data_IF_144181638174
#
_entry.id   IF_144181638174
#
_cell.length_a   1.000
_cell.length_b   1.000
_cell.length_c   1.000
_cell.angle_alpha   90.00
_cell.angle_beta   90.00
_cell.angle_gamma   90.00
#
_symmetry.space_group_name_H-M   'P 1'
#
loop_
_entity.id
_entity.type
_entity.pdbx_description
1 polymer ?
#
# COMPACT_ATOMS: atom_id res chain seq x y z
N UNK A 1 7.06 23.92 20.81
CA UNK A 1 6.57 22.72 19.62
C UNK A 1 5.28 22.80 19.13
N UNK A 2 5.02 22.25 17.91
CA UNK A 2 4.04 21.84 17.11
C UNK A 2 3.17 20.96 17.58
N UNK A 3 1.07 21.61 16.93
CA UNK A 3 0.32 20.06 17.39
C UNK A 3 0.13 19.58 16.60
N UNK A 4 -0.14 18.26 16.54
CA UNK A 4 -0.89 17.51 15.79
C UNK A 4 -2.14 17.20 15.50
N UNK A 5 -3.09 17.41 14.57
CA UNK A 5 -3.84 17.24 14.83
C UNK A 5 -5.00 16.29 13.77
N UNK A 6 -5.80 15.31 14.09
CA UNK A 6 -6.38 14.44 13.13
C UNK A 6 -7.77 15.16 13.02
N UNK A 7 -7.71 15.35 11.45
CA UNK A 7 -9.27 16.20 11.28
C UNK A 7 -9.89 15.03 10.28
N UNK A 8 -11.30 14.64 10.18
CA UNK A 8 -11.99 13.76 9.30
C UNK A 8 -12.80 14.81 7.90
N UNK A 9 -12.44 14.42 7.25
CA UNK A 9 -13.22 14.63 5.96
C UNK A 9 -14.22 13.64 5.01
N UNK A 10 -15.11 14.11 4.17
CA UNK A 10 -15.45 13.46 3.14
C UNK A 10 -14.73 13.40 1.86
N UNK A 11 -15.27 11.93 1.18
CA UNK A 11 -14.18 11.52 0.14
C UNK A 11 -14.66 13.07 -1.20
N UNK A 12 -15.50 13.59 -1.28
CA UNK A 12 -15.78 14.69 -2.00
C UNK A 12 -15.10 16.03 -1.72
N UNK A 13 -15.36 16.30 -0.11
CA UNK A 13 -14.25 17.34 -0.14
C UNK A 13 -13.00 17.35 -0.05
N UNK A 14 -12.59 16.07 0.23
CA UNK A 14 -10.90 16.04 0.16
C UNK A 14 -10.38 15.70 -1.39
N UNK A 15 -11.35 15.44 -2.37
CA UNK A 15 -11.49 15.71 -3.39
C UNK A 15 -11.57 17.23 -3.59
N UNK A 16 -12.09 17.67 -3.21
CA UNK A 16 -12.21 18.96 -3.61
C UNK A 16 -11.30 19.93 -3.47
N UNK A 17 -10.55 19.43 -1.79
CA UNK A 17 -9.18 20.29 -1.32
C UNK A 17 -8.05 19.79 -2.20
N UNK A 18 -7.96 18.21 -2.98
CA UNK A 18 -6.85 17.96 -3.80
C UNK A 18 -6.98 19.12 -5.08
N UNK A 19 -8.01 18.76 -5.72
CA UNK A 19 -8.25 19.50 -7.01
C UNK A 19 -8.91 21.08 -7.24
N UNK A 20 -8.97 21.58 -6.11
CA UNK A 20 -9.83 22.78 -6.37
C UNK A 20 -9.12 23.96 -5.06
N UNK A 21 -8.99 23.51 -4.03
CA UNK A 21 -8.37 24.38 -2.76
C UNK A 21 -7.32 24.23 -2.81
N UNK A 22 -6.35 22.93 -2.79
CA UNK A 22 -4.91 23.07 -2.61
C UNK A 22 -4.93 22.83 -0.93
N UNK A 23 -5.79 22.78 -0.33
CA UNK A 23 -5.21 22.61 0.90
C UNK A 23 -4.70 24.25 1.51
N UNK A 24 -4.82 25.32 1.39
CA UNK A 24 -4.38 26.90 1.12
C UNK A 24 -5.17 26.68 2.59
N UNK A 25 -6.67 26.43 3.13
CA UNK A 25 -7.75 26.52 4.21
C UNK A 25 -8.09 25.14 4.71
N UNK A 26 -7.61 25.26 6.29
CA UNK A 26 -8.54 24.55 6.95
C UNK A 26 -9.89 24.99 7.40
N UNK A 27 -11.07 24.61 6.92
CA UNK A 27 -12.04 24.63 7.85
C UNK A 27 -13.08 23.61 8.14
N UNK A 28 -13.75 24.28 9.01
CA UNK A 28 -14.43 23.71 9.92
C UNK A 28 -16.01 23.94 10.22
N UNK A 29 -16.72 23.00 11.10
CA UNK A 29 -17.80 23.92 11.94
C UNK A 29 -18.02 24.52 12.70
N UNK A 30 -19.12 25.55 13.02
CA UNK A 30 -18.91 26.28 14.19
C UNK A 30 -18.72 25.81 15.31
N UNK A 31 -19.66 24.64 15.35
CA UNK A 31 -19.20 24.21 16.79
C UNK A 31 -17.76 23.35 17.14
N UNK A 32 -16.92 23.51 16.27
CA UNK A 32 -15.33 23.31 16.56
C UNK A 32 -14.01 24.54 16.32
N UNK A 33 -15.18 25.74 16.92
CA UNK A 33 -14.48 27.28 16.43
C UNK A 33 -13.17 27.11 17.96
N UNK A 34 -13.61 26.07 19.00
CA UNK A 34 -12.91 26.22 20.05
C UNK A 34 -11.35 25.47 19.91
N UNK A 35 -11.84 24.54 18.44
CA UNK A 35 -10.61 23.79 18.41
C UNK A 35 -9.84 24.38 17.49
N UNK A 36 -10.55 25.57 16.53
CA UNK A 36 -9.32 25.94 15.52
C UNK A 36 -8.99 26.97 15.88
N UNK A 37 -9.28 27.96 16.97
CA UNK A 37 -8.88 28.77 18.13
C UNK A 37 -7.51 28.68 18.88
N UNK A 38 -7.40 27.13 19.07
CA UNK A 38 -5.94 26.48 19.42
C UNK A 38 -5.09 26.44 18.30
N UNK A 39 -5.38 26.24 16.89
CA UNK A 39 -4.26 26.54 15.90
C UNK A 39 -3.25 27.55 15.94
N UNK A 40 -2.30 26.91 15.79
CA UNK A 40 -1.16 27.79 15.61
C UNK A 40 -0.47 27.59 14.66
N UNK A 41 0.37 28.93 13.54
CA UNK A 41 1.48 28.30 12.69
C UNK A 41 2.52 27.38 13.28
N UNK A 42 2.82 27.17 12.21
CA UNK A 42 3.58 24.81 12.63
C UNK A 42 2.89 24.07 12.83
N UNK A 43 1.37 23.93 13.54
CA UNK A 43 0.71 23.01 13.32
C UNK A 43 0.63 22.29 12.48
N UNK A 44 0.64 20.32 12.48
CA UNK A 44 0.34 19.96 11.55
C UNK A 44 -1.33 19.01 11.75
N UNK A 45 -2.16 18.99 10.51
CA UNK A 45 -3.49 18.74 10.16
C UNK A 45 -3.55 17.34 9.55
N UNK A 46 -3.54 16.19 10.09
CA UNK A 46 -3.74 14.79 8.79
C UNK A 46 -4.89 14.43 8.73
N UNK A 47 -5.47 14.11 7.21
CA UNK A 47 -6.63 14.33 6.44
C UNK A 47 -7.22 12.78 6.57
N UNK A 48 -8.02 12.19 7.31
CA UNK A 48 -8.48 11.11 7.82
C UNK A 48 -10.06 11.44 6.79
N UNK A 49 -9.87 10.58 6.06
CA UNK A 49 -10.98 10.14 4.89
C UNK A 49 -11.93 9.58 5.36
N UNK A 50 -13.56 9.39 5.54
CA UNK A 50 -14.36 8.90 6.65
C UNK A 50 -14.91 8.11 5.33
N UNK A 51 -15.77 6.85 5.78
CA UNK A 51 -16.12 5.77 4.34
C UNK A 51 -15.16 5.00 3.82
N UNK A 52 -13.51 5.67 3.12
CA UNK A 52 -13.07 4.39 2.91
C UNK A 52 -11.95 4.42 3.83
N UNK A 53 -11.86 4.68 5.04
CA UNK A 53 -10.69 4.31 5.76
C UNK A 53 -9.56 4.83 5.79
N UNK A 54 -9.26 6.09 4.93
CA UNK A 54 -8.29 6.23 4.59
C UNK A 54 -7.65 7.61 5.32
N UNK A 55 -6.41 7.68 5.44
CA UNK A 55 -5.70 8.78 5.49
C UNK A 55 -4.95 9.28 4.17
N UNK A 56 -5.21 10.51 3.97
CA UNK A 56 -5.05 11.02 2.54
C UNK A 56 -4.06 12.35 2.17
N UNK A 57 -3.97 12.81 3.44
CA UNK A 57 -2.65 13.86 3.23
C UNK A 57 -2.53 14.84 4.43
N UNK A 58 -1.47 15.11 4.34
CA UNK A 58 -0.56 16.07 5.74
C UNK A 58 -1.02 17.70 5.23
N UNK A 59 -1.43 18.73 6.56
CA UNK A 59 -0.91 19.81 5.76
C UNK A 59 -0.66 21.00 6.95
N UNK A 60 0.22 21.71 6.93
CA UNK A 60 0.59 22.89 7.77
C UNK A 60 0.11 23.90 7.81
N UNK A 61 -0.51 24.08 9.17
CA UNK A 61 -1.73 25.03 9.26
C UNK A 61 -0.38 26.71 9.36
N UNK A 62 -0.77 27.31 8.93
CA UNK A 62 0.24 29.07 8.51
C UNK A 62 -0.46 30.29 9.01
N UNK A 63 -1.53 29.94 9.91
CA UNK A 63 -1.98 31.63 10.19
C UNK A 63 -2.52 31.05 11.68
N UNK A 64 -3.39 32.02 12.43
CA UNK A 64 -4.40 32.04 13.22
C UNK A 64 -5.79 31.76 12.92
N UNK A 65 -6.73 31.37 13.82
CA UNK A 65 -7.94 31.86 13.70
C UNK A 65 -8.70 32.49 13.06
N UNK A 66 -9.46 32.46 11.72
CA UNK A 66 -10.59 33.73 11.50
C UNK A 66 -11.67 33.18 11.20
N UNK A 67 -12.67 34.33 10.96
CA UNK A 67 -13.82 33.67 10.35
C UNK A 67 -14.51 33.70 9.45
N UNK A 68 -15.02 33.00 8.40
CA UNK A 68 -15.65 33.11 7.10
C UNK A 68 -16.99 32.53 6.87
N UNK A 69 -17.86 33.42 6.67
CA UNK A 69 -19.02 32.37 6.47
C UNK A 69 -19.74 33.11 4.78
N UNK A 70 -19.07 33.91 4.18
CA UNK A 70 -18.91 33.91 2.73
C UNK A 70 -18.56 33.16 1.96
N UNK A 71 -17.62 32.51 1.68
CA UNK A 71 -16.92 32.13 0.84
C UNK A 71 -17.36 30.57 0.96
N UNK A 72 -17.76 29.72 -0.46
CA UNK A 72 -18.21 28.36 -0.36
C UNK A 72 -16.67 27.59 -0.77
N UNK A 73 -16.04 26.34 -0.57
CA UNK A 73 -14.87 25.83 -0.77
C UNK A 73 -15.11 24.63 -0.95
N UNK A 74 -15.91 24.34 0.20
CA UNK A 74 -16.69 22.90 0.44
C UNK A 74 -17.91 22.48 -0.64
N UNK A 75 -18.39 21.06 -0.88
CA UNK A 75 -19.38 20.69 -1.59
C UNK A 75 -20.46 20.35 -0.71
N UNK A 76 -20.43 20.17 0.78
CA UNK A 76 -21.56 20.25 1.11
C UNK A 76 -22.74 21.23 0.84
N UNK A 77 -23.76 21.50 0.13
CA UNK A 77 -24.82 22.04 -0.51
C UNK A 77 -25.27 23.00 0.21
N UNK A 78 -25.63 23.26 1.74
CA UNK A 78 -25.43 23.92 2.69
C UNK A 78 -24.72 24.83 3.67
N UNK A 79 -23.26 24.30 3.50
CA UNK A 79 -22.18 24.31 4.51
C UNK A 79 -20.90 24.70 4.16
N UNK A 80 -20.84 26.16 4.84
CA UNK A 80 -19.55 26.58 4.85
C UNK A 80 -18.69 26.39 5.54
N UNK A 81 -18.42 25.62 6.59
CA UNK A 81 -17.51 26.01 7.57
C UNK A 81 -16.73 26.93 8.04
N UNK A 82 -17.58 27.70 8.76
CA UNK A 82 -16.56 29.53 8.46
C UNK A 82 -15.67 29.52 9.46
N UNK A 83 -15.13 28.52 10.78
CA UNK A 83 -14.41 28.37 11.57
C UNK A 83 -12.96 28.16 10.83
N UNK A 84 -12.30 28.68 10.54
CA UNK A 84 -10.85 28.75 9.21
C UNK A 84 -9.34 29.24 10.24
N UNK A 85 -8.53 28.43 9.06
CA UNK A 85 -7.13 28.90 9.38
C UNK A 85 -6.75 28.78 8.03
N UNK A 86 -5.46 28.95 8.03
CA UNK A 86 -5.23 28.82 6.83
C UNK A 86 -3.60 27.98 6.36
N UNK A 87 -3.47 27.11 6.01
CA UNK A 87 -2.49 26.15 5.91
C UNK A 87 -2.23 26.18 4.00
N UNK A 88 -1.02 25.19 4.11
CA UNK A 88 -0.18 24.47 2.83
C UNK A 88 -0.35 23.18 2.96
N UNK A 89 -0.53 22.44 1.68
CA UNK A 89 0.07 21.11 1.53
C UNK A 89 1.34 20.40 2.05
N UNK A 90 1.92 19.36 2.83
CA UNK A 90 2.92 18.90 2.86
C UNK A 90 3.14 17.50 2.36
N UNK A 91 2.00 16.77 2.50
CA UNK A 91 1.83 15.32 1.49
C UNK A 91 0.61 15.17 0.90
N UNK A 92 0.32 14.89 -0.10
CA UNK A 92 -0.87 14.65 -0.45
C UNK A 92 -0.74 13.25 -1.16
N UNK A 93 -1.48 12.51 -1.16
CA UNK A 93 -1.37 11.52 -1.66
C UNK A 93 -2.08 11.06 -2.86
N UNK A 94 -2.43 10.18 -3.94
CA UNK A 94 -3.16 9.82 -4.93
C UNK A 94 -4.11 8.51 -4.50
N UNK A 95 -5.29 8.50 -5.18
CA UNK A 95 -6.04 7.50 -4.64
C UNK A 95 -5.90 6.35 -4.62
N UNK A 96 -4.62 5.85 -5.27
CA UNK A 96 -4.07 4.44 -5.26
C UNK A 96 -3.39 4.44 -4.27
N UNK A 97 -2.94 5.92 -3.77
CA UNK A 97 -1.51 5.79 -2.24
C UNK A 97 -2.28 6.12 -0.83
N UNK A 98 -3.60 6.02 -1.22
CA UNK A 98 -4.17 6.51 0.16
C UNK A 98 -3.99 5.06 1.49
N UNK A 99 -3.20 5.60 2.60
CA UNK A 99 -3.29 5.01 3.12
C UNK A 99 -3.96 3.77 3.90
N UNK A 100 -4.05 2.95 4.08
CA UNK A 100 -5.37 2.72 4.90
C UNK A 100 -5.28 2.62 6.18
N UNK A 101 -6.05 3.10 6.80
CA UNK A 101 -5.98 3.40 8.34
C UNK A 101 -6.04 2.16 9.52
N UNK A 102 -6.36 1.13 9.00
CA UNK A 102 -6.50 -0.30 9.47
C UNK A 102 -5.35 -1.28 9.44
N UNK A 103 -4.14 -1.09 8.74
CA UNK A 103 -3.10 -1.32 8.87
C UNK A 103 -2.52 -0.77 10.23
N UNK A 104 -2.64 0.59 10.65
CA UNK A 104 -1.72 1.55 11.92
C UNK A 104 -2.72 1.51 13.31
N UNK A 105 -3.70 0.60 13.11
CA UNK A 105 -4.55 0.60 14.67
C UNK A 105 -3.79 0.08 15.57
N UNK A 106 -3.27 -0.94 15.26
CA UNK A 106 -2.40 -1.61 16.15
C UNK A 106 -1.22 -0.60 17.02
N UNK A 107 -1.10 0.17 16.22
CA UNK A 107 0.33 0.57 16.48
C UNK A 107 0.06 2.44 16.74
N UNK A 108 -1.01 2.85 16.47
CA UNK A 108 -1.97 4.44 17.08
C UNK A 108 -2.04 4.46 18.39
N UNK A 109 -1.45 5.02 18.87
CA UNK A 109 -2.16 5.13 20.42
C UNK A 109 -2.87 5.53 20.92
N UNK A 110 -3.36 6.98 20.25
CA UNK A 110 -4.62 7.52 20.49
C UNK A 110 -5.93 6.80 20.25
N UNK A 111 -5.56 5.65 19.42
CA UNK A 111 -6.51 4.15 19.30
C UNK A 111 -6.62 3.51 20.37
N UNK A 112 -7.44 3.80 22.03
CA UNK A 112 -6.78 2.96 22.93
C UNK A 112 -8.14 1.45 22.76
N UNK A 113 -9.42 1.81 22.26
CA UNK A 113 -9.83 0.37 21.67
C UNK A 113 -9.93 0.40 20.38
N UNK A 114 -8.87 -1.11 20.03
CA UNK A 114 -8.55 -1.66 18.82
C UNK A 114 -9.56 -1.74 17.93
N UNK A 115 -10.49 -3.00 18.92
CA UNK A 115 -11.72 -3.55 18.07
C UNK A 115 -12.98 -2.02 17.65
N UNK A 116 -12.98 -1.48 18.46
CA UNK A 116 -14.49 -0.33 17.95
C UNK A 116 -13.17 1.06 17.43
N UNK A 117 -12.05 0.90 17.10
CA UNK A 117 -11.45 2.03 16.38
C UNK A 117 -11.92 3.14 15.66
N UNK A 118 -13.12 2.68 15.28
CA UNK A 118 -14.32 4.18 14.03
C UNK A 118 -14.41 4.91 14.95
N UNK A 119 -14.52 4.69 16.70
CA UNK A 119 -14.84 5.74 17.38
C UNK A 119 -14.20 7.01 17.47
N UNK A 120 -12.52 6.72 17.04
CA UNK A 120 -11.43 7.18 17.40
C UNK A 120 -11.22 8.62 16.68
N UNK A 121 -12.07 8.09 15.50
CA UNK A 121 -11.78 8.76 14.28
C UNK A 121 -12.48 9.42 13.38
N UNK A 122 -13.95 8.54 13.48
CA UNK A 122 -15.38 9.37 12.87
C UNK A 122 -15.48 10.31 13.57
N UNK A 123 -16.21 11.39 12.43
CA UNK A 123 -16.26 12.86 13.11
C UNK A 123 -15.34 13.80 14.09
N UNK A 124 -13.99 13.38 13.90
CA UNK A 124 -12.79 13.55 14.67
C UNK A 124 -12.30 15.18 14.50
N UNK A 125 -12.21 16.09 15.12
CA UNK A 125 -11.37 17.01 14.77
C UNK A 125 -10.46 17.09 16.46
N UNK A 126 -9.19 16.89 16.32
CA UNK A 126 -8.89 15.91 17.70
C UNK A 126 -7.44 16.17 18.03
N UNK A 127 -6.65 16.41 18.86
CA UNK A 127 -5.01 16.39 19.07
C UNK A 127 -4.44 15.04 18.62
N UNK A 128 -3.66 14.78 18.46
CA UNK A 128 -2.86 12.81 18.17
C UNK A 128 -1.76 13.50 19.21
N UNK A 129 -0.63 12.51 19.31
CA UNK A 129 0.38 12.60 19.96
C UNK A 129 0.69 12.64 19.21
N UNK A 130 2.37 12.95 19.16
CA UNK A 130 4.02 13.16 18.30
C UNK A 130 3.98 12.05 17.32
N UNK A 131 4.29 10.42 18.33
CA UNK A 131 4.51 9.51 17.73
C UNK A 131 3.67 9.11 17.05
N UNK A 132 2.07 9.43 17.47
CA UNK A 132 1.55 8.55 16.23
C UNK A 132 1.44 9.95 14.87
N UNK A 133 1.70 10.85 14.81
CA UNK A 133 1.89 11.53 13.95
C UNK A 133 3.06 11.52 13.03
N UNK A 134 4.03 11.25 13.48
CA UNK A 134 5.26 10.33 13.04
C UNK A 134 5.59 9.58 12.48
N UNK A 135 4.72 8.38 12.81
CA UNK A 135 4.01 7.19 11.98
C UNK A 135 3.45 7.46 10.79
N UNK A 136 2.36 8.06 11.12
CA UNK A 136 1.54 8.54 9.81
C UNK A 136 2.47 9.40 8.26
N UNK A 137 2.82 10.37 9.01
CA UNK A 137 3.86 10.87 7.84
C UNK A 137 5.26 10.02 7.71
N UNK A 138 5.40 8.87 8.03
CA UNK A 138 6.81 8.12 7.91
C UNK A 138 5.68 6.95 6.64
N UNK A 139 4.90 6.72 7.14
CA UNK A 139 3.89 5.89 6.34
C UNK A 139 3.40 6.47 4.54
N UNK A 140 3.11 7.61 4.90
CA UNK A 140 2.83 9.06 3.65
C UNK A 140 4.01 8.42 2.81
N UNK A 141 5.41 9.00 3.72
CA UNK A 141 6.78 9.37 2.67
C UNK A 141 6.73 8.35 2.09
N UNK A 142 6.77 6.74 2.53
CA UNK A 142 7.06 5.58 1.73
C UNK A 142 6.08 5.23 0.71
N UNK A 143 4.28 6.02 0.89
CA UNK A 143 4.00 5.67 -0.20
C UNK A 143 4.68 6.90 -1.35
N UNK A 144 5.17 8.16 -0.99
CA UNK A 144 5.22 9.43 -2.20
C UNK A 144 6.86 8.19 -2.93
N UNK A 145 7.74 7.59 -1.75
CA UNK A 145 9.06 7.50 -2.55
C UNK A 145 8.36 6.37 -3.74
N UNK A 146 7.50 5.56 -3.38
CA UNK A 146 7.16 4.77 -4.55
C UNK A 146 6.82 5.65 -5.86
N UNK A 147 6.07 7.02 -5.98
CA UNK A 147 5.59 7.32 -6.81
C UNK A 147 6.59 7.84 -7.91
N UNK A 148 7.77 8.06 -7.24
CA UNK A 148 8.97 8.57 -8.14
C UNK A 148 10.00 7.46 -8.71
N UNK A 149 9.66 6.11 -8.36
CA UNK A 149 10.72 5.12 -8.91
C UNK A 149 10.24 5.09 -10.54
N UNK A 150 11.04 4.78 -11.08
CA UNK A 150 11.19 5.14 -12.36
C UNK A 150 10.45 3.77 -13.22
N UNK A 151 9.80 3.20 -13.68
CA UNK A 151 9.82 2.58 -14.69
C UNK A 151 10.26 3.42 -15.83
N UNK A 152 11.52 1.97 -16.06
CA UNK A 152 12.50 2.49 -17.06
C UNK A 152 13.55 3.10 -16.25
N UNK A 153 14.27 3.19 -15.47
CA UNK A 153 15.89 3.22 -15.34
C UNK A 153 16.26 2.56 -16.37
N UNK A 154 17.00 3.39 -17.98
CA UNK A 154 17.90 2.65 -18.60
C UNK A 154 19.08 1.67 -18.04
N UNK A 155 18.64 0.55 -17.39
CA UNK A 155 19.77 0.22 -16.28
C UNK A 155 20.77 -0.82 -17.29
N UNK A 156 21.92 -0.09 -17.54
CA UNK A 156 23.05 -0.97 -17.55
C UNK A 156 22.85 -2.70 -16.75
N UNK A 157 23.00 -3.96 -17.68
CA UNK A 157 22.59 -5.43 -17.27
C UNK A 157 21.66 -5.68 -17.10
N UNK A 158 20.41 -5.07 -18.01
CA UNK A 158 19.09 -5.18 -18.04
C UNK A 158 19.39 -6.46 -19.29
N UNK A 159 18.36 -7.38 -19.43
CA UNK A 159 18.23 -8.21 -20.76
C UNK A 159 17.78 -7.46 -21.70
N UNK A 160 17.33 -7.70 -22.47
CA UNK A 160 16.49 -6.31 -23.46
C UNK A 160 14.94 -7.18 -24.06
N UNK A 161 15.05 -8.05 -23.68
CA UNK A 161 13.32 -8.90 -24.00
C UNK A 161 13.00 -9.86 -23.06
N UNK A 162 11.72 -10.14 -22.95
CA UNK A 162 11.11 -11.12 -21.90
C UNK A 162 11.51 -12.06 -22.50
N UNK A 163 11.89 -12.61 -23.87
CA UNK A 163 12.60 -14.16 -23.93
C UNK A 163 14.08 -14.25 -23.55
N UNK A 164 14.59 -13.26 -23.38
CA UNK A 164 15.96 -13.21 -22.82
C UNK A 164 15.47 -13.87 -20.99
N UNK A 165 14.90 -13.57 -20.62
CA UNK A 165 14.63 -13.37 -19.20
C UNK A 165 13.58 -14.58 -19.07
N UNK A 166 13.37 -15.05 -19.67
CA UNK A 166 12.76 -17.05 -19.79
C UNK A 166 14.08 -17.73 -19.99
N UNK A 167 14.92 -17.32 -20.90
CA UNK A 167 16.65 -18.12 -21.05
C UNK A 167 17.00 -17.79 -20.00
N UNK A 168 17.58 -16.90 -19.03
CA UNK A 168 17.98 -16.37 -17.97
C UNK A 168 17.67 -17.23 -17.03
N UNK A 169 16.29 -17.87 -16.85
CA UNK A 169 15.63 -18.08 -15.80
C UNK A 169 15.92 -19.72 -16.11
N UNK A 170 16.26 -20.13 -17.21
CA UNK A 170 16.56 -21.46 -17.43
C UNK A 170 17.98 -21.78 -17.15
N UNK A 171 18.64 -20.99 -16.94
CA UNK A 171 19.88 -21.43 -16.45
C UNK A 171 20.21 -20.74 -15.01
N UNK A 172 19.26 -20.52 -14.17
CA UNK A 172 19.14 -20.17 -12.64
C UNK A 172 19.20 -21.72 -11.95
N UNK A 173 19.92 -21.67 -11.03
CA UNK A 173 20.10 -23.34 -10.41
C UNK A 173 18.89 -23.72 -9.35
N UNK A 174 17.86 -23.54 -9.98
CA UNK A 174 16.70 -24.14 -9.75
C UNK A 174 16.27 -25.49 -9.90
N UNK A 175 15.60 -26.03 -8.73
CA UNK A 175 15.17 -27.60 -9.18
C UNK A 175 14.58 -28.27 -10.23
N UNK A 176 13.31 -26.94 -10.71
CA UNK A 176 12.56 -27.06 -11.26
C UNK A 176 12.92 -27.59 -13.26
N UNK A 177 12.19 -28.12 -13.55
CA UNK A 177 12.52 -28.01 -14.94
C UNK A 177 11.63 -27.18 -15.81
N UNK A 178 10.27 -27.20 -15.91
CA UNK A 178 9.30 -26.67 -16.88
C UNK A 178 9.61 -25.05 -16.43
N UNK A 179 9.36 -23.76 -17.14
CA UNK A 179 9.65 -22.31 -17.12
C UNK A 179 8.44 -22.48 -16.12
N UNK A 180 7.21 -22.91 -16.62
CA UNK A 180 6.31 -22.67 -14.92
C UNK A 180 6.45 -22.91 -13.91
N UNK A 181 6.76 -24.04 -13.47
CA UNK A 181 7.39 -24.47 -11.86
C UNK A 181 8.97 -23.96 -11.89
N UNK A 182 9.59 -23.56 -12.79
CA UNK A 182 10.46 -22.52 -11.99
C UNK A 182 10.43 -21.30 -11.58
N UNK A 183 9.31 -20.35 -12.41
CA UNK A 183 8.60 -19.20 -12.04
C UNK A 183 8.14 -19.28 -10.53
N UNK A 184 7.22 -20.49 -10.45
CA UNK A 184 6.50 -21.03 -8.59
C UNK A 184 7.56 -21.21 -7.79
N UNK A 185 8.47 -21.74 -8.20
CA UNK A 185 9.69 -22.01 -7.37
C UNK A 185 10.55 -20.72 -6.71
N UNK A 186 10.76 -20.21 -7.69
CA UNK A 186 11.57 -18.08 -6.95
C UNK A 186 10.28 -17.52 -6.79
N UNK A 187 8.83 -17.67 -7.03
CA UNK A 187 8.07 -17.22 -5.92
C UNK A 187 8.16 -17.93 -4.68
N UNK A 188 8.31 -18.95 -4.95
CA UNK A 188 8.00 -19.97 -3.57
C UNK A 188 9.35 -19.43 -2.51
N UNK A 189 10.35 -19.13 -3.03
CA UNK A 189 11.46 -18.53 -2.48
C UNK A 189 11.80 -17.05 -1.81
N UNK A 190 10.79 -16.59 -2.73
CA UNK A 190 10.77 -14.90 -2.23
C UNK A 190 9.82 -14.59 -1.28
N UNK A 191 8.73 -15.91 -1.28
CA UNK A 191 7.78 -15.40 0.05
C UNK A 191 8.59 -16.01 1.60
N UNK A 192 9.16 -17.04 0.82
CA UNK A 192 10.06 -17.93 2.36
C UNK A 192 11.10 -16.30 2.87
N UNK A 193 11.60 -15.35 2.03
CA UNK A 193 12.43 -14.59 2.16
C UNK A 193 11.43 -13.53 3.64
N UNK A 194 10.46 -13.78 2.96
CA UNK A 194 9.33 -12.39 3.25
C UNK A 194 8.89 -13.32 5.38
N UNK A 195 9.38 -14.26 5.54
CA UNK A 195 8.49 -14.95 6.32
C UNK A 195 7.23 -15.34 6.18
N UNK A 196 6.87 -15.85 4.90
CA UNK A 196 5.39 -16.44 4.90
C UNK A 196 6.14 -17.40 4.39
N UNK A 197 4.74 -18.66 5.11
CA UNK A 197 4.48 -20.22 5.24
C UNK A 197 4.32 -20.18 3.26
N UNK A 198 5.06 -20.72 2.22
CA UNK A 198 5.18 -20.76 1.17
C UNK A 198 4.60 -22.29 0.63
N UNK A 199 3.84 -22.39 -0.30
CA UNK A 199 3.38 -24.17 -0.76
C UNK A 199 3.28 -23.82 -2.23
N UNK A 200 3.29 -25.23 -2.86
CA UNK A 200 3.05 -25.30 -4.55
C UNK A 200 2.23 -25.80 -4.64
N UNK A 201 0.90 -26.06 -5.68
CA UNK A 201 0.23 -26.72 -6.03
C UNK A 201 -0.71 -26.81 -4.96
N UNK A 202 -1.40 -25.83 -4.09
CA UNK A 202 -1.93 -25.41 -3.12
C UNK A 202 -3.39 -25.59 -3.36
N UNK A 203 -4.43 -26.39 -2.46
CA UNK A 203 -5.67 -26.41 -2.86
C UNK A 203 -5.99 -25.45 -1.89
N UNK A 204 -7.39 -24.54 -2.82
CA UNK A 204 -7.35 -23.68 -1.88
C UNK A 204 -8.31 -24.19 -0.71
N UNK A 205 -8.99 -24.58 -0.81
CA UNK A 205 -9.90 -25.45 0.31
C UNK A 205 -9.29 -26.87 0.38
N UNK A 206 -9.40 -27.65 1.43
CA UNK A 206 -9.79 -28.93 1.58
C UNK A 206 -11.07 -29.80 0.25
N UNK A 207 -11.53 -29.33 -0.55
CA UNK A 207 -12.92 -29.35 -1.01
C UNK A 207 -13.10 -29.00 -2.90
N UNK A 208 -11.86 -27.64 -2.12
CA UNK A 208 -11.63 -26.91 -3.90
C UNK A 208 -11.13 -27.98 -4.87
N UNK A 209 -11.84 -28.16 -5.77
CA UNK A 209 -11.36 -28.55 -7.22
C UNK A 209 -9.97 -28.23 -7.67
N UNK A 210 -9.49 -26.81 -7.41
CA UNK A 210 -8.80 -25.68 -7.64
C UNK A 210 -7.40 -25.80 -6.97
N UNK A 211 -6.25 -26.05 -7.18
CA UNK A 211 -4.70 -25.65 -6.78
C UNK A 211 -4.23 -24.49 -7.36
N UNK A 212 -3.90 -23.95 -6.72
CA UNK A 212 -2.75 -22.78 -6.59
C UNK A 212 -1.48 -22.58 -7.31
N UNK A 213 -0.65 -22.43 -8.26
CA UNK A 213 0.17 -22.68 -8.41
C UNK A 213 1.09 -22.61 -7.29
N UNK A 214 1.26 -20.92 -6.45
CA UNK A 214 1.85 -20.32 -5.20
C UNK A 214 1.07 -20.30 -4.38
N UNK A 215 0.96 -20.78 -3.45
CA UNK A 215 0.17 -19.52 -2.02
C UNK A 215 1.22 -19.07 -0.96
N UNK A 216 1.42 -18.03 -0.49
CA UNK A 216 1.83 -17.45 0.71
C UNK A 216 1.37 -17.67 1.82
N UNK A 217 1.22 -18.39 2.91
CA UNK A 217 0.12 -17.88 4.58
C UNK A 217 0.96 -17.29 5.43
N UNK A 218 0.60 -16.47 6.28
CA UNK A 218 1.12 -15.95 7.58
C UNK A 218 0.52 -17.32 8.71
N UNK A 219 1.86 -17.81 8.84
CA UNK A 219 0.71 -18.99 10.08
C UNK A 219 0.21 -19.68 9.20
N UNK A 220 -1.43 -19.89 8.96
CA UNK A 220 -2.43 -20.53 8.90
C UNK A 220 -3.12 -19.69 7.78
N UNK A 221 -3.26 -18.24 8.00
CA UNK A 221 -3.64 -17.18 7.43
C UNK A 221 -3.61 -17.07 6.02
N UNK A 222 -4.23 -17.41 5.08
CA UNK A 222 -4.19 -16.84 3.22
C UNK A 222 -3.60 -15.56 3.08
N UNK A 223 -2.65 -14.81 2.76
CA UNK A 223 -2.06 -13.60 2.83
C UNK A 223 -2.01 -13.43 1.17
N UNK A 224 -1.27 -14.48 0.22
CA UNK A 224 -1.12 -14.29 -1.61
C UNK A 224 -1.50 -15.39 -2.05
N UNK A 225 -2.68 -15.59 -2.93
CA UNK A 225 -2.43 -16.30 -3.95
C UNK A 225 -1.78 -16.27 -5.43
N UNK A 226 -1.19 -17.14 -6.09
CA UNK A 226 -0.45 -16.74 -7.09
C UNK A 226 -0.37 -17.66 -8.51
N UNK A 227 -1.17 -17.58 -9.38
CA UNK A 227 -1.13 -18.52 -10.36
C UNK A 227 -0.13 -17.76 -11.91
N UNK A 228 1.04 -19.00 -12.21
CA UNK A 228 1.31 -18.48 -13.63
C UNK A 228 1.26 -19.24 -14.46
N UNK A 229 0.57 -18.02 -15.29
CA UNK A 229 -0.42 -18.38 -16.81
C UNK A 229 0.90 -17.75 -17.86
N UNK A 230 1.84 -18.80 -18.39
CA UNK A 230 2.69 -18.62 -19.74
C UNK A 230 2.16 -19.52 -20.79
N UNK A 231 1.64 -18.96 -21.67
CA UNK A 231 0.78 -19.92 -22.58
C UNK A 231 -0.47 -20.72 -22.14
N UNK A 232 -1.19 -20.72 -23.00
CA UNK A 232 -2.46 -21.20 -22.45
C UNK A 232 -3.88 -20.20 -22.15
N UNK A 233 -5.35 -20.91 -21.47
CA UNK A 233 -5.98 -19.76 -21.60
C UNK A 233 -6.28 -19.23 -19.90
N UNK A 234 -6.30 -17.64 -20.02
CA UNK A 234 -6.60 -17.01 -18.81
C UNK A 234 -7.83 -17.38 -18.08
N UNK A 235 -9.06 -17.98 -18.53
CA UNK A 235 -9.71 -17.31 -17.69
C UNK A 235 -9.92 -19.00 -16.47
N UNK A 236 -8.45 -20.12 -16.87
CA UNK A 236 -8.43 -21.33 -15.67
C UNK A 236 -7.96 -20.09 -14.57
N UNK A 237 -7.03 -19.42 -14.65
CA UNK A 237 -6.27 -18.79 -13.86
C UNK A 237 -6.98 -17.69 -13.13
N UNK A 238 -7.85 -16.84 -13.39
CA UNK A 238 -8.71 -16.19 -12.84
C UNK A 238 -9.61 -16.61 -12.78
N UNK A 239 -10.53 -17.84 -12.55
CA UNK A 239 -11.16 -18.95 -11.61
C UNK A 239 -10.61 -19.04 -10.61
N UNK A 240 -9.57 -19.30 -10.62
CA UNK A 240 -8.62 -20.24 -9.46
C UNK A 240 -8.30 -18.54 -8.53
N UNK A 241 -8.03 -17.60 -8.98
CA UNK A 241 -7.86 -16.19 -8.14
C UNK A 241 -9.38 -15.76 -7.62
N UNK A 242 -10.17 -15.81 -8.26
CA UNK A 242 -11.40 -15.62 -8.01
C UNK A 242 -11.82 -16.25 -6.28
N UNK A 243 -11.92 -17.83 -6.81
CA UNK A 243 -12.45 -18.74 -5.16
C UNK A 243 -11.13 -18.43 -4.34
N UNK A 244 -9.97 -18.39 -4.80
CA UNK A 244 -8.71 -17.42 -3.88
C UNK A 244 -9.23 -16.29 -2.86
N UNK A 245 -9.61 -15.30 -3.55
CA UNK A 245 -10.35 -14.56 -3.03
C UNK A 245 -11.42 -14.40 -2.34
N UNK A 246 -12.64 -15.05 -2.82
CA UNK A 246 -13.60 -15.28 -1.79
C UNK A 246 -13.36 -16.27 -0.73
N UNK A 247 -12.26 -17.17 -0.83
CA UNK A 247 -11.74 -17.47 0.32
C UNK A 247 -10.62 -16.67 1.51
N UNK A 248 -10.91 -15.99 1.26
CA UNK A 248 -9.75 -14.42 1.66
C UNK A 248 -8.71 -14.33 1.71
N UNK A 249 -8.26 -14.99 0.81
CA UNK A 249 -6.88 -14.49 0.72
C UNK A 249 -6.69 -12.66 0.00
N UNK A 250 -5.97 -11.77 0.77
CA UNK A 250 -5.93 -10.69 1.29
C UNK A 250 -4.98 -10.34 -0.28
N UNK A 251 -4.23 -11.21 -1.02
CA UNK A 251 -4.15 -10.45 -2.46
C UNK A 251 -3.98 -11.68 -3.25
N UNK A 252 -4.43 -11.45 -4.55
CA UNK A 252 -4.29 -12.59 -5.62
C UNK A 252 -3.37 -11.84 -6.88
N UNK A 253 -2.34 -12.39 -6.86
CA UNK A 253 -1.26 -12.00 -8.34
C UNK A 253 -1.06 -12.89 -9.75
N UNK A 254 -1.66 -12.46 -10.34
CA UNK A 254 -1.76 -13.80 -12.06
C UNK A 254 0.25 -12.89 -12.41
N UNK A 255 0.42 -14.39 -12.56
CA UNK A 255 2.00 -13.58 -13.38
C UNK A 255 1.31 -14.32 -15.01
N UNK A 256 1.86 -13.52 -16.08
CA UNK A 256 1.36 -13.29 -17.21
C UNK A 256 2.49 -12.69 -18.03
N UNK A 257 2.47 -13.30 -19.26
CA UNK A 257 3.56 -12.87 -20.58
C UNK A 257 2.82 -11.08 -20.80
N UNK A 258 3.84 -10.79 -21.04
CA UNK A 258 3.63 -9.28 -21.59
C UNK A 258 2.97 -8.65 -22.72
N UNK A 259 2.93 -9.15 -23.53
CA UNK A 259 2.03 -9.48 -24.23
C UNK A 259 0.64 -9.46 -23.93
N UNK A 260 0.19 -10.77 -23.32
CA UNK A 260 -1.37 -10.88 -22.68
C UNK A 260 -1.79 -9.64 -21.89
N UNK A 261 -1.41 -8.52 -21.56
CA UNK A 261 -1.46 -7.69 -20.44
C UNK A 261 -3.20 -7.08 -21.15
N UNK A 262 -3.24 -6.81 -22.39
CA UNK A 262 -4.14 -6.08 -23.03
C UNK A 262 -5.59 -7.25 -22.97
N UNK A 263 -5.40 -8.09 -23.41
CA UNK A 263 -6.34 -8.52 -23.22
C UNK A 263 -6.70 -9.00 -21.83
N UNK A 264 -5.74 -9.54 -20.91
CA UNK A 264 -6.12 -9.15 -19.55
C UNK A 264 -6.92 -8.33 -18.85
N UNK A 265 -6.57 -7.02 -19.29
CA UNK A 265 -7.77 -5.73 -18.66
C UNK A 265 -9.16 -5.72 -19.36
N UNK A 266 -9.09 -6.56 -21.24
CA UNK A 266 -10.54 -5.89 -21.65
C UNK A 266 -11.78 -7.32 -20.92
N UNK A 267 -11.28 -8.44 -20.23
CA UNK A 267 -11.44 -9.29 -19.89
C UNK A 267 -12.15 -8.72 -18.48
N UNK A 268 -11.12 -8.46 -17.44
CA UNK A 268 -11.47 -7.87 -16.20
C UNK A 268 -12.16 -6.73 -16.15
N UNK A 269 -12.53 -5.40 -17.48
CA UNK A 269 -12.36 -4.42 -17.64
C UNK A 269 -13.93 -3.96 -16.46
N UNK A 270 -14.82 -4.91 -16.38
CA UNK A 270 -16.38 -4.53 -15.59
C UNK A 270 -15.81 -5.47 -14.15
N UNK A 271 -15.19 -6.20 -13.65
CA UNK A 271 -14.38 -7.35 -13.01
C UNK A 271 -14.19 -6.71 -11.34
N UNK A 272 -14.80 -7.20 -10.33
CA UNK A 272 -14.32 -6.75 -9.12
C UNK A 272 -12.79 -7.24 -8.52
N UNK A 273 -12.54 -8.00 -9.05
CA UNK A 273 -11.65 -9.01 -8.94
C UNK A 273 -10.14 -8.05 -9.47
N UNK A 274 -10.28 -7.39 -10.13
CA UNK A 274 -9.34 -6.43 -10.99
C UNK A 274 -8.66 -5.15 -9.69
N UNK A 275 -9.51 -5.21 -8.58
CA UNK A 275 -9.25 -4.12 -7.36
C UNK A 275 -8.11 -4.94 -6.75
N UNK A 276 -8.76 -6.03 -7.10
CA UNK A 276 -7.29 -6.78 -5.80
C UNK A 276 -6.20 -8.07 -6.62
N UNK A 277 -6.48 -8.09 -7.76
CA UNK A 277 -5.47 -8.67 -8.64
C UNK A 277 -4.28 -7.49 -8.81
N UNK A 278 -2.70 -8.23 -9.14
CA UNK A 278 -2.04 -7.47 -9.59
C UNK A 278 -1.57 -8.39 -10.55
N UNK A 279 -0.98 -7.62 -12.05
CA UNK A 279 -1.05 -8.86 -13.17
C UNK A 279 1.39 -8.25 -12.59
N UNK A 280 1.66 -9.46 -12.90
CA UNK A 280 3.18 -9.23 -12.65
C UNK A 280 3.94 -10.05 -13.71
N UNK A 281 4.88 -9.66 -14.93
CA UNK A 281 5.15 -9.76 -15.46
C UNK A 281 6.28 -10.96 -15.28
N UNK A 282 6.94 -11.88 -16.41
CA UNK A 282 8.11 -12.80 -15.98
C UNK A 282 9.72 -11.47 -15.62
N UNK A 283 9.43 -11.23 -16.26
CA UNK A 283 10.50 -9.93 -15.80
C UNK A 283 10.76 -9.58 -14.64
N UNK A 284 9.78 -9.23 -14.32
CA UNK A 284 9.32 -8.32 -12.72
C UNK A 284 9.84 -9.76 -11.61
N UNK A 285 9.36 -10.75 -11.87
CA UNK A 285 10.01 -12.34 -10.77
C UNK A 285 11.03 -12.80 -10.98
N UNK A 286 12.03 -12.38 -11.98
CA UNK A 286 13.47 -12.95 -12.51
C UNK A 286 13.82 -11.58 -11.46
N UNK A 287 13.85 -10.29 -11.73
CA UNK A 287 14.29 -8.95 -10.84
C UNK A 287 14.04 -9.10 -9.63
N UNK A 288 13.00 -9.78 -8.71
CA UNK A 288 12.41 -9.58 -7.31
C UNK A 288 13.30 -10.61 -7.26
N UNK A 289 13.53 -11.67 -7.66
CA UNK A 289 13.92 -12.97 -6.94
C UNK A 289 15.69 -12.32 -7.36
N UNK A 290 16.29 -12.17 -8.16
CA UNK A 290 17.90 -12.26 -8.37
C UNK A 290 18.32 -11.06 -7.31
N UNK A 291 17.35 -9.55 -7.23
CA UNK A 291 17.81 -8.56 -6.71
C UNK A 291 17.70 -8.79 -5.15
N UNK A 292 16.41 -9.81 -5.00
CA UNK A 292 16.18 -10.54 -3.82
C UNK A 292 17.27 -11.17 -3.16
N UNK A 293 17.85 -11.62 -3.41
CA UNK A 293 19.11 -12.89 -3.18
C UNK A 293 20.11 -11.92 -1.97
N UNK A 294 20.49 -11.02 -2.94
CA UNK A 294 21.71 -10.34 -1.78
C UNK A 294 21.09 -9.31 -1.33
N UNK A 295 19.97 -8.64 -1.42
CA UNK A 295 19.38 -8.31 -0.41
C UNK A 295 18.92 -8.48 0.60
N UNK A 296 18.04 -9.41 1.05
CA UNK A 296 18.13 -10.52 1.87
C UNK A 296 19.13 -11.53 2.31
N UNK A 297 20.06 -11.54 1.95
CA UNK A 297 21.50 -11.97 2.39
C UNK A 297 22.23 -11.06 3.41
N UNK A 298 22.02 -9.98 3.15
CA UNK A 298 22.26 -8.45 3.60
C UNK A 298 21.25 -7.97 4.41
N UNK A 299 19.59 -7.90 4.40
CA UNK A 299 18.92 -7.71 5.54
C UNK A 299 18.46 -9.14 7.11
N UNK A 300 19.06 -10.10 5.89
CA UNK A 300 19.01 -10.93 7.63
C UNK A 300 20.09 -10.51 8.47
N UNK A 301 21.48 -10.13 7.77
CA UNK A 301 22.65 -9.77 9.33
C UNK A 301 21.93 -8.64 9.81
N UNK A 302 21.25 -7.63 9.12
CA UNK A 302 20.91 -6.59 10.09
C UNK A 302 19.63 -6.94 11.05
N UNK A 303 18.70 -7.99 10.54
CA UNK A 303 17.87 -8.45 11.66
C UNK A 303 18.48 -9.57 12.66
N UNK A 304 19.48 -10.16 12.42
CA UNK A 304 20.06 -10.93 13.45
C UNK A 304 21.46 -10.43 14.17
N UNK A 305 21.84 -8.99 13.70
CA UNK A 305 22.88 -8.18 14.69
C UNK A 305 22.46 -8.17 16.27
N UNK A 306 22.93 -8.98 16.60
CA UNK A 306 23.51 -9.19 18.04
C UNK A 306 24.39 -9.07 18.96
N UNK A 307 24.39 -8.65 19.87
CA UNK A 307 26.24 -8.18 20.66
C UNK A 307 27.31 -9.92 20.38
N UNK A 308 28.08 -9.84 20.04
CA UNK A 308 29.25 -10.51 19.43
C UNK A 308 30.09 -10.07 20.22
N UNK A 309 31.16 -10.07 21.05
CA UNK A 309 32.81 -9.82 21.28
C UNK A 309 33.46 -9.75 20.03
N UNK A 310 33.66 -9.50 19.69
CA UNK A 310 34.32 -9.14 18.05
C UNK A 310 35.61 -8.84 18.29
N UNK A 311 37.10 -9.81 18.17
CA UNK A 311 38.48 -9.30 18.31
C UNK A 311 38.68 -8.90 17.10
N UNK A 312 38.33 -8.58 16.25
CA UNK A 312 38.42 -7.00 14.52
C UNK A 312 37.17 -7.78 13.75
N UNK A 313 37.01 -6.13 12.93
CA UNK A 313 35.72 -5.74 12.32
C UNK A 313 35.59 -6.02 10.88
N UNK A 314 35.78 -7.28 10.09
CA UNK A 314 34.99 -7.53 8.64
C UNK A 314 34.13 -6.76 7.42
N UNK A 315 35.23 -6.20 6.72
CA UNK A 315 34.05 -5.68 5.63
C UNK A 315 32.71 -6.97 5.23
N UNK A 316 31.37 -6.68 4.82
CA UNK A 316 30.14 -7.50 4.30
C UNK A 316 30.42 -7.60 3.12
#
# INVERSE_FOLDING_TARGET
MPSYWLITTSPDNFKTDKETSGFTVQGLKERHKKTVMKFKPGDKVVYYINQISKLGGIATITSGYYHDNKTKIWTDEDEIWPSRAKSKPEIVLEDDELLDIKRLIKDLSFIKDKEHWSLFVRGSVRPIPEEDYLLVESEMRKALSRRGAPQRIKREGFLETENDYKKAIADLPLVSRSLHDRIGEMLQTVGSWMDFNTTTRFRITPESAYQLDVAWLSGKNPEVAIEVQIGGNLDSAIRKLREAREFNYRKVILVIEEEKITRLNAILRFDPIKNWLDAWSITSVYELYTNGQRFFQLYDLVKEARYRERKELELI
#
